data_IF_833631688355
#
_entry.id   IF_833631688355
#
_cell.length_a   1.000
_cell.length_b   1.000
_cell.length_c   1.000
_cell.angle_alpha   90.00
_cell.angle_beta   90.00
_cell.angle_gamma   90.00
#
_symmetry.space_group_name_H-M   'P 1'
#
loop_
_entity.id
_entity.type
_entity.pdbx_description
1 polymer ?
#
# COMPACT_ATOMS: atom_id res chain seq x y z
N UNK A 1 19.80 0.51 3.37
CA UNK A 1 18.69 -0.45 3.35
C UNK A 1 17.51 -0.10 4.44
N UNK A 2 18.11 0.87 4.97
CA UNK A 2 17.68 1.35 6.81
C UNK A 2 16.42 2.28 7.22
N UNK A 3 15.53 2.35 6.02
CA UNK A 3 13.91 2.52 6.31
C UNK A 3 13.00 1.53 6.38
N UNK A 4 12.98 0.29 5.69
CA UNK A 4 12.34 -0.96 5.69
C UNK A 4 10.97 -0.57 7.02
N UNK A 5 11.48 -0.89 8.18
CA UNK A 5 10.98 -1.33 9.33
C UNK A 5 10.09 0.30 9.90
N UNK A 6 10.81 1.25 9.51
CA UNK A 6 10.46 2.90 9.78
C UNK A 6 9.37 3.07 8.99
N UNK A 7 8.89 2.68 7.59
CA UNK A 7 8.16 2.76 6.31
C UNK A 7 7.08 1.87 7.23
N UNK A 8 7.14 0.60 7.37
CA UNK A 8 6.22 -0.90 8.32
C UNK A 8 5.30 -0.24 9.29
N UNK A 9 6.46 0.36 9.87
CA UNK A 9 5.66 1.33 11.42
C UNK A 9 5.16 2.53 11.33
N UNK A 10 5.21 2.99 10.43
CA UNK A 10 4.76 4.19 9.60
C UNK A 10 3.73 3.81 8.97
N UNK A 11 3.45 2.82 8.27
CA UNK A 11 2.20 2.40 7.44
C UNK A 11 1.59 1.37 8.45
N UNK A 12 1.44 1.15 9.91
CA UNK A 12 1.00 0.72 10.78
C UNK A 12 -0.09 1.15 11.69
N UNK A 13 0.75 2.46 12.04
CA UNK A 13 0.27 3.12 13.26
C UNK A 13 -0.82 4.36 11.82
N UNK A 14 -0.17 4.67 11.03
CA UNK A 14 -1.22 5.14 10.54
C UNK A 14 -2.37 4.22 9.52
N UNK A 15 -2.68 3.14 9.40
CA UNK A 15 -3.31 2.73 9.06
C UNK A 15 -4.20 1.81 10.77
N UNK A 16 -3.86 2.61 11.99
CA UNK A 16 -4.42 1.69 13.13
C UNK A 16 -5.45 3.49 13.74
N UNK A 17 -4.70 4.40 13.11
CA UNK A 17 -5.73 5.66 13.18
C UNK A 17 -6.64 5.87 12.48
N UNK A 18 -6.73 5.09 10.66
CA UNK A 18 -7.87 5.43 9.96
C UNK A 18 -8.67 3.94 9.88
N UNK A 19 -8.15 3.23 10.22
CA UNK A 19 -9.25 1.84 10.01
C UNK A 19 -10.64 2.00 10.77
N UNK A 20 -10.78 2.70 11.87
CA UNK A 20 -11.57 2.41 12.80
C UNK A 20 -12.79 3.77 12.06
N UNK A 21 -12.23 4.93 11.58
CA UNK A 21 -12.77 5.90 10.83
C UNK A 21 -13.78 4.86 9.20
N UNK A 22 -12.63 4.52 8.41
CA UNK A 22 -12.82 4.01 7.10
C UNK A 22 -14.17 2.92 7.53
N UNK A 23 -13.90 1.81 8.31
CA UNK A 23 -14.86 0.81 9.03
C UNK A 23 -16.29 1.48 9.39
N UNK A 24 -16.40 2.57 9.96
CA UNK A 24 -17.57 3.49 10.27
C UNK A 24 -18.24 4.39 9.20
N UNK A 25 -17.24 4.64 7.97
CA UNK A 25 -17.90 5.06 6.34
C UNK A 25 -18.14 3.77 5.44
N UNK A 26 -18.10 2.60 5.75
CA UNK A 26 -18.09 1.38 5.23
C UNK A 26 -19.92 1.00 5.02
N UNK A 27 -20.61 1.30 3.97
CA UNK A 27 -21.65 0.99 3.34
C UNK A 27 -21.65 -0.44 3.56
N UNK A 28 -22.92 -1.11 5.01
CA UNK A 28 -23.26 -2.48 4.81
C UNK A 28 -24.06 -3.09 3.65
N UNK A 29 -24.34 -3.67 3.20
CA UNK A 29 -25.35 -4.04 2.30
C UNK A 29 -26.58 -5.06 2.68
N UNK A 30 -26.03 -4.96 3.96
CA UNK A 30 -27.74 -5.82 4.74
C UNK A 30 -26.97 -7.41 4.26
N UNK A 31 -25.86 -8.20 3.90
CA UNK A 31 -25.77 -9.25 3.56
C UNK A 31 -24.26 -9.51 4.25
N UNK A 32 -24.50 -10.80 4.62
CA UNK A 32 -23.22 -11.26 5.68
C UNK A 32 -21.88 -11.80 4.83
N UNK A 33 -21.00 -10.87 5.06
CA UNK A 33 -20.17 -10.63 4.13
C UNK A 33 -18.43 -11.49 5.08
N UNK A 34 -18.30 -12.35 4.29
CA UNK A 34 -16.78 -13.30 5.29
C UNK A 34 -15.29 -12.84 5.62
N UNK A 35 -15.75 -12.14 6.53
CA UNK A 35 -14.23 -11.11 6.88
C UNK A 35 -13.08 -12.65 6.89
N UNK A 36 -12.15 -12.52 6.12
CA UNK A 36 -10.92 -13.28 6.51
C UNK A 36 -9.87 -12.60 6.58
N UNK A 37 -9.33 -13.09 7.83
CA UNK A 37 -7.89 -12.23 7.44
C UNK A 37 -7.38 -13.04 6.41
N UNK A 38 -6.20 -11.82 5.51
CA UNK A 38 -5.41 -11.88 4.84
C UNK A 38 -4.15 -12.56 5.46
N UNK A 39 -3.50 -13.56 4.61
CA UNK A 39 -2.28 -13.75 5.00
C UNK A 39 -1.33 -12.39 5.17
N UNK A 40 -1.40 -11.11 4.61
CA UNK A 40 -0.87 -10.17 4.57
C UNK A 40 -2.10 -9.10 5.38
N UNK A 41 -1.42 -8.50 6.18
CA UNK A 41 -2.32 -7.31 6.60
C UNK A 41 -2.53 -5.90 5.55
N UNK A 42 -3.15 -4.99 5.88
CA UNK A 42 -3.54 -3.79 4.88
C UNK A 42 -2.05 -3.05 5.03
N UNK A 43 -1.49 -2.57 6.16
CA UNK A 43 -0.48 -1.72 6.47
C UNK A 43 0.77 -2.68 5.82
N UNK A 44 1.23 -3.99 5.70
CA UNK A 44 2.17 -4.58 5.25
C UNK A 44 1.72 -4.57 3.72
N UNK A 45 0.88 -4.68 3.20
CA UNK A 45 0.33 -4.27 1.79
C UNK A 45 0.63 -3.07 1.13
N UNK A 46 0.72 -2.02 2.06
CA UNK A 46 0.58 -0.60 1.29
C UNK A 46 2.34 -0.20 1.68
N UNK A 47 3.04 -0.70 2.58
CA UNK A 47 4.25 -0.74 2.63
C UNK A 47 5.14 -1.48 0.78
N UNK A 48 4.71 -2.66 0.85
CA UNK A 48 4.86 -3.47 -0.36
C UNK A 48 4.70 -2.49 -1.80
N UNK A 49 3.52 -1.65 -1.75
CA UNK A 49 3.40 -1.07 -2.70
C UNK A 49 3.94 0.65 -2.72
N UNK A 50 4.46 0.66 -1.39
CA UNK A 50 5.15 2.15 -1.29
C UNK A 50 6.64 2.04 -1.72
N UNK A 51 7.41 0.75 -1.43
CA UNK A 51 8.41 0.44 -1.57
C UNK A 51 8.85 0.09 -3.48
N UNK A 52 7.65 -0.61 -3.34
CA UNK A 52 7.59 -0.75 -5.46
C UNK A 52 7.69 0.40 -6.05
N UNK A 53 7.33 1.83 -5.43
CA UNK A 53 7.55 3.28 -5.77
C UNK A 53 9.23 3.66 -5.38
N UNK A 54 9.07 3.54 -4.12
CA UNK A 54 10.08 3.90 -3.69
C UNK A 54 11.49 3.39 -4.59
N UNK A 55 12.02 2.26 -5.02
CA UNK A 55 13.14 1.42 -5.50
C UNK A 55 12.75 1.21 -6.80
N UNK A 56 11.99 2.09 -7.68
CA UNK A 56 11.51 2.63 -9.11
C UNK A 56 11.91 1.48 -9.79
N UNK A 57 11.07 0.09 -9.30
CA UNK A 57 10.61 -1.40 -10.46
C UNK A 57 10.09 -0.77 -11.21
N UNK A 58 10.23 -1.00 -12.65
CA UNK A 58 8.91 -0.74 -13.61
C UNK A 58 8.20 -1.83 -13.56
N UNK A 59 8.35 -2.91 -13.04
CA UNK A 59 7.36 -4.22 -12.91
C UNK A 59 6.89 -4.66 -11.47
N UNK A 60 6.11 -4.77 -11.19
CA UNK A 60 5.44 -5.11 -10.10
C UNK A 60 5.89 -6.26 -9.87
N UNK A 61 5.76 -7.29 -10.37
CA UNK A 61 6.23 -9.04 -10.82
C UNK A 61 7.35 -8.99 -10.42
N UNK A 62 8.64 -7.81 -11.06
CA UNK A 62 9.79 -8.63 -10.76
C UNK A 62 10.53 -7.62 -9.21
N UNK A 63 9.36 -6.89 -8.98
CA UNK A 63 9.66 -6.26 -7.80
C UNK A 63 9.57 -7.65 -6.31
N UNK A 64 8.14 -8.29 -6.72
CA UNK A 64 7.32 -8.98 -6.09
C UNK A 64 8.45 -10.21 -5.88
N UNK A 65 8.93 -10.94 -6.85
CA UNK A 65 9.40 -12.13 -7.17
C UNK A 65 11.22 -11.95 -6.96
N UNK A 66 12.16 -10.98 -6.96
CA UNK A 66 13.11 -10.55 -6.74
C UNK A 66 13.76 -9.77 -4.67
N UNK A 67 13.18 -8.35 -5.41
CA UNK A 67 13.62 -7.75 -3.67
C UNK A 67 12.37 -8.62 -3.20
N UNK A 68 11.63 -8.44 -2.54
CA UNK A 68 10.50 -9.13 -1.87
C UNK A 68 10.27 -10.41 -1.63
N UNK A 69 10.61 -11.64 -2.33
CA UNK A 69 10.70 -12.88 -2.31
C UNK A 69 12.18 -13.36 -1.35
N UNK A 70 13.49 -12.43 -1.67
CA UNK A 70 14.82 -12.70 -1.58
C UNK A 70 15.16 -12.14 -0.78
N UNK A 71 14.48 -11.27 -0.40
CA UNK A 71 15.49 -10.20 0.79
C UNK A 71 14.86 -9.92 1.60
N UNK A 72 13.40 -9.60 2.01
CA UNK A 72 12.70 -9.09 2.45
C UNK A 72 11.48 -10.02 2.97
N UNK A 73 11.52 -11.72 2.76
CA UNK A 73 10.94 -12.75 3.43
C UNK A 73 10.91 -13.27 4.70
N UNK A 74 12.08 -12.79 5.51
CA UNK A 74 12.16 -12.74 7.26
C UNK A 74 11.16 -11.43 7.60
N UNK A 75 10.59 -10.39 6.88
CA UNK A 75 10.26 -9.22 7.32
C UNK A 75 8.42 -9.16 6.93
N UNK A 76 8.38 -10.50 5.99
CA UNK A 76 6.67 -10.72 5.45
C UNK A 76 6.79 -12.26 5.36
N UNK A 77 6.58 -13.08 6.69
CA UNK A 77 6.87 -14.41 7.04
C UNK A 77 6.03 -15.27 6.23
N UNK A 78 4.66 -14.77 6.39
CA UNK A 78 3.22 -15.14 5.26
C UNK A 78 3.05 -14.54 3.95
N UNK A 79 4.47 -14.08 2.85
CA UNK A 79 4.05 -13.67 1.79
C UNK A 79 2.99 -14.81 1.31
N UNK A 80 1.90 -14.60 0.33
CA UNK A 80 0.99 -15.14 -0.57
C UNK A 80 1.62 -15.35 -1.63
N UNK A 81 1.05 -15.87 -2.91
CA UNK A 81 1.87 -16.23 -3.93
C UNK A 81 1.78 -14.82 -4.66
N UNK A 82 2.33 -14.63 -5.80
CA UNK A 82 1.42 -13.32 -6.54
C UNK A 82 1.00 -12.90 -6.77
N UNK A 83 -0.03 -14.41 -7.72
CA UNK A 83 -1.18 -13.66 -8.07
C UNK A 83 -1.99 -13.47 -7.31
N UNK A 84 -2.01 -13.93 -5.76
CA UNK A 84 -3.01 -13.97 -4.41
C UNK A 84 -2.29 -12.23 -3.84
N UNK A 85 -1.35 -11.99 -3.92
CA UNK A 85 -0.77 -10.69 -3.39
C UNK A 85 -1.48 -9.71 -3.85
N UNK A 86 -1.57 -9.84 -5.67
CA UNK A 86 -2.25 -9.21 -6.70
C UNK A 86 -3.49 -8.49 -6.81
N UNK A 87 -4.65 -10.16 -6.48
CA UNK A 87 -5.88 -9.94 -6.13
C UNK A 87 -6.08 -9.10 -4.51
N UNK A 88 -4.98 -9.04 -3.94
CA UNK A 88 -5.25 -8.32 -2.40
C UNK A 88 -4.76 -6.91 -2.36
N UNK A 89 -4.13 -6.35 -3.58
CA UNK A 89 -3.64 -5.01 -3.54
C UNK A 89 -5.02 -3.94 -3.60
N UNK A 90 -5.76 -4.40 -4.45
CA UNK A 90 -7.15 -3.10 -3.90
C UNK A 90 -7.81 -3.43 -2.58
N UNK A 91 -7.33 -3.85 -1.30
CA UNK A 91 -7.90 -3.96 -0.26
C UNK A 91 -7.06 -2.23 0.59
N UNK A 92 -5.86 -1.91 -0.30
CA UNK A 92 -4.72 -1.28 0.48
C UNK A 92 -5.51 -0.06 -0.23
N UNK A 93 -6.22 0.14 -1.19
CA UNK A 93 -5.93 0.96 -2.46
C UNK A 93 -6.76 2.63 -1.47
N UNK A 94 -7.83 2.55 -0.78
CA UNK A 94 -8.32 3.70 -0.25
C UNK A 94 -7.37 4.09 0.89
N UNK A 95 -6.98 3.37 1.95
CA UNK A 95 -6.04 3.60 2.98
C UNK A 95 -4.86 4.26 2.35
N UNK A 96 -4.20 4.02 1.19
CA UNK A 96 -3.15 4.88 0.32
C UNK A 96 -3.83 6.09 0.21
N UNK A 97 -4.63 6.12 -0.59
CA UNK A 97 -5.46 7.59 -1.26
C UNK A 97 -5.52 8.06 0.14
N UNK A 98 -5.98 8.04 1.44
CA UNK A 98 -5.90 8.49 2.40
C UNK A 98 -4.66 8.83 2.71
N UNK A 99 -3.87 8.17 2.90
CA UNK A 99 -2.37 8.64 3.45
C UNK A 99 -1.81 9.59 2.31
N UNK A 100 -2.21 9.82 1.02
CA UNK A 100 -1.76 10.67 -0.37
C UNK A 100 -2.24 11.75 0.26
N UNK A 101 -3.54 11.76 0.50
CA UNK A 101 -4.39 12.94 0.75
C UNK A 101 -3.73 13.72 2.12
N UNK A 102 -3.18 13.12 3.72
CA UNK A 102 -2.91 13.18 4.42
C UNK A 102 -1.22 14.29 4.16
N UNK A 103 -0.61 13.29 3.29
CA UNK A 103 0.50 14.25 3.00
C UNK A 103 1.22 15.26 1.81
N UNK A 104 -0.23 15.41 1.03
CA UNK A 104 -0.49 16.39 0.35
C UNK A 104 -1.09 17.58 0.62
N UNK A 105 -0.54 18.47 1.23
CA UNK A 105 -0.42 19.68 2.29
C UNK A 105 -1.52 20.44 1.83
N UNK A 106 -2.18 21.28 2.50
CA UNK A 106 -3.49 22.07 1.46
C UNK A 106 -2.65 23.07 0.83
N UNK A 107 -2.60 22.92 -0.31
CA UNK A 107 -2.09 23.64 -1.96
C UNK A 107 -2.71 25.01 -1.76
N UNK A 108 -1.94 25.55 -0.90
CA UNK A 108 -2.33 27.28 -0.92
C UNK A 108 -2.23 28.60 -2.24
N UNK A 109 -1.71 27.88 -3.38
CA UNK A 109 -1.84 28.42 -4.71
C UNK A 109 -2.21 27.27 -5.80
N UNK A 110 -2.33 27.28 -7.26
CA UNK A 110 -2.61 26.25 -7.88
C UNK A 110 -1.83 25.19 -8.19
N UNK A 111 -1.99 24.12 -8.13
CA UNK A 111 -1.40 22.67 -8.49
C UNK A 111 -1.19 22.54 -9.86
N UNK A 112 -0.11 22.54 -11.14
CA UNK A 112 0.20 22.32 -12.10
C UNK A 112 0.82 20.53 -12.11
N UNK A 113 0.27 19.64 -12.79
CA UNK A 113 0.34 18.18 -13.31
C UNK A 113 0.77 18.65 -14.20
N UNK A 114 2.07 18.76 -14.90
CA UNK A 114 2.67 18.89 -16.19
C UNK A 114 3.23 17.74 -16.57
N UNK A 115 2.29 16.76 -17.97
CA UNK A 115 3.01 15.61 -18.10
C UNK A 115 3.71 16.54 -19.43
N UNK A 116 4.94 16.84 -19.19
CA UNK A 116 5.73 17.05 -20.10
C UNK A 116 6.72 15.42 -20.88
N UNK A 117 6.01 15.38 -22.15
CA UNK A 117 6.51 14.26 -23.17
C UNK A 117 7.91 14.41 -22.95
N UNK A 118 8.71 13.02 -22.50
CA UNK A 118 9.99 12.75 -22.63
C UNK A 118 10.22 12.67 -24.36
N UNK A 119 10.96 13.42 -24.41
CA UNK A 119 11.57 13.43 -26.05
C UNK A 119 12.62 12.34 -26.13
N UNK A 120 11.99 11.06 -26.76
CA UNK A 120 13.09 10.45 -27.20
C UNK A 120 13.88 10.69 -28.98
#
# INVERSE_FOLDING_TARGET
MDDLTETDCRMDDFYKAVEPQLKARLVTDGQWHRSRKGSLSVPELMTLVVLFHQIRYRQFTSFYLNPVGRYLCSEFPRLPIYKRCVEWLPRCTIALAALFEELTDKCSGGSIADSTPIAV
#
